data_IF_511139597930
#
_entry.id   IF_511139597930
#
_cell.length_a   1.000
_cell.length_b   1.000
_cell.length_c   1.000
_cell.angle_alpha   90.00
_cell.angle_beta   90.00
_cell.angle_gamma   90.00
#
_symmetry.space_group_name_H-M   'P 1'
#
loop_
_entity.id
_entity.type
_entity.pdbx_description
1 polymer ?
#
# COMPACT_ATOMS: atom_id res chain seq x y z
N UNK A 1 11.03 -10.57 -42.70
CA UNK A 1 11.37 -11.31 -40.95
C UNK A 1 11.16 -9.82 -40.43
N UNK A 2 9.68 -9.18 -39.74
CA UNK A 2 9.46 -7.76 -39.56
C UNK A 2 9.11 -7.69 -38.21
N UNK A 3 9.82 -7.91 -36.93
CA UNK A 3 9.49 -7.71 -35.73
C UNK A 3 8.96 -6.68 -35.53
N UNK A 4 7.28 -6.07 -35.51
CA UNK A 4 6.66 -5.21 -34.82
C UNK A 4 7.32 -4.65 -33.32
N UNK A 5 8.07 -3.79 -33.35
CA UNK A 5 8.52 -2.85 -31.83
C UNK A 5 6.96 -2.54 -31.51
N UNK A 6 6.44 -3.06 -30.65
CA UNK A 6 5.28 -2.60 -30.02
C UNK A 6 5.91 -1.18 -29.45
N UNK A 7 6.11 -0.04 -29.46
CA UNK A 7 6.34 0.88 -29.08
C UNK A 7 5.65 0.50 -27.78
N UNK A 8 6.61 0.82 -26.79
CA UNK A 8 6.18 1.39 -25.21
C UNK A 8 5.86 2.30 -25.22
N UNK A 9 4.51 2.55 -24.57
CA UNK A 9 3.85 4.09 -24.28
C UNK A 9 4.79 4.26 -22.92
N UNK A 10 5.68 5.51 -23.31
CA UNK A 10 6.41 5.84 -21.85
C UNK A 10 4.72 6.77 -21.38
N UNK A 11 4.13 6.19 -20.41
CA UNK A 11 3.73 6.92 -19.16
C UNK A 11 4.50 7.62 -18.58
N UNK A 12 4.04 9.10 -18.63
CA UNK A 12 4.81 9.89 -17.81
C UNK A 12 4.87 9.83 -16.30
N UNK A 13 5.36 9.54 -15.62
CA UNK A 13 5.69 9.13 -14.33
C UNK A 13 4.83 9.91 -12.94
N UNK A 14 4.16 9.60 -12.02
CA UNK A 14 3.48 10.75 -11.15
C UNK A 14 4.07 12.52 -11.15
N UNK A 15 3.23 12.87 -11.31
CA UNK A 15 3.65 14.68 -10.88
C UNK A 15 3.40 14.57 -9.85
N UNK A 16 4.23 15.74 -9.30
CA UNK A 16 4.63 16.21 -7.90
C UNK A 16 3.57 16.71 -7.17
N UNK A 17 2.52 17.03 -7.48
CA UNK A 17 0.77 17.34 -7.51
C UNK A 17 0.43 16.28 -6.88
N UNK A 18 0.33 14.78 -7.92
CA UNK A 18 0.12 13.53 -7.77
C UNK A 18 0.36 12.97 -6.73
N UNK A 19 2.07 13.12 -6.47
CA UNK A 19 2.51 12.62 -5.30
C UNK A 19 2.22 13.12 -3.96
N UNK A 20 2.01 14.31 -3.74
CA UNK A 20 1.70 15.19 -2.63
C UNK A 20 0.26 14.66 -2.16
N UNK A 21 -0.95 14.81 -3.42
CA UNK A 21 -2.19 14.12 -3.20
C UNK A 21 -2.10 12.33 -2.17
N UNK A 22 -1.08 11.82 -2.93
CA UNK A 22 -1.12 10.20 -2.75
C UNK A 22 -0.67 10.37 -1.03
N UNK A 23 0.64 11.35 -0.58
CA UNK A 23 1.03 11.59 1.05
C UNK A 23 -0.49 12.26 1.70
N UNK A 24 -1.31 12.63 1.07
CA UNK A 24 -2.39 13.42 2.20
C UNK A 24 -3.34 12.56 2.06
N UNK A 25 -3.74 11.15 1.16
CA UNK A 25 -4.39 10.18 1.54
C UNK A 25 -3.54 9.56 2.52
N UNK A 26 -2.63 9.21 2.37
CA UNK A 26 -2.26 8.33 3.31
C UNK A 26 -1.97 8.61 4.59
N UNK A 27 -1.84 9.75 5.25
CA UNK A 27 -1.53 10.93 6.47
C UNK A 27 -2.91 10.26 6.78
N UNK A 28 -4.46 10.63 5.88
CA UNK A 28 -6.36 11.12 6.08
C UNK A 28 -6.20 9.29 6.20
N UNK A 29 -5.78 8.10 5.59
CA UNK A 29 -5.73 6.71 5.56
C UNK A 29 -5.16 6.79 7.33
N UNK A 30 -4.00 6.62 8.22
CA UNK A 30 -3.62 7.11 8.97
C UNK A 30 -4.33 7.57 10.08
N UNK A 31 -4.78 8.36 9.81
CA UNK A 31 -5.35 8.78 11.02
C UNK A 31 -7.00 8.38 10.87
N UNK A 32 -7.49 7.47 10.10
CA UNK A 32 -8.57 6.77 10.20
C UNK A 32 -8.76 5.96 10.68
N UNK A 33 -7.34 4.73 10.66
CA UNK A 33 -6.73 3.55 11.11
C UNK A 33 -6.86 4.04 12.76
N UNK A 34 -6.30 5.04 13.34
CA UNK A 34 -6.16 5.00 14.72
C UNK A 34 -7.69 5.61 14.91
N UNK A 35 -8.36 5.94 14.30
CA UNK A 35 -9.92 6.14 15.18
C UNK A 35 -10.84 4.85 14.80
N UNK A 36 -9.98 3.72 14.15
CA UNK A 36 -10.92 2.38 13.83
C UNK A 36 -12.01 2.48 12.86
N UNK A 37 -11.51 3.57 12.22
CA UNK A 37 -13.06 4.02 10.82
C UNK A 37 -11.89 3.11 9.62
N UNK A 38 -12.38 1.82 10.03
CA UNK A 38 -11.52 1.08 8.92
C UNK A 38 -11.91 1.17 7.29
N UNK A 39 -13.17 1.65 6.69
CA UNK A 39 -13.19 1.26 5.82
C UNK A 39 -13.21 2.81 4.70
N UNK A 40 -13.04 3.71 5.80
CA UNK A 40 -12.13 5.06 5.52
C UNK A 40 -11.27 5.03 5.47
N UNK A 41 -10.31 4.11 6.58
CA UNK A 41 -8.82 4.15 5.85
C UNK A 41 -8.39 3.07 5.14
N UNK A 42 -9.24 1.93 4.98
CA UNK A 42 -9.08 1.25 3.68
C UNK A 42 -9.24 2.40 1.69
N UNK A 43 -10.51 3.29 2.18
CA UNK A 43 -10.66 3.49 0.63
C UNK A 43 -9.90 5.03 0.85
N UNK A 44 -9.25 5.28 1.70
CA UNK A 44 -8.11 6.62 1.61
C UNK A 44 -6.79 5.99 0.99
N UNK A 45 -6.22 4.70 1.47
CA UNK A 45 -5.12 3.82 0.87
C UNK A 45 -5.25 3.17 -0.22
N UNK A 46 -6.49 3.07 -0.64
CA UNK A 46 -6.80 2.78 -2.13
C UNK A 46 -6.30 3.81 -2.91
N UNK A 47 -6.74 5.06 -2.61
CA UNK A 47 -6.62 6.10 -3.79
C UNK A 47 -5.51 6.36 -3.88
N UNK A 48 -4.98 6.52 -2.57
CA UNK A 48 -3.45 6.76 -3.13
C UNK A 48 -2.81 5.64 -3.32
N UNK A 49 -2.79 4.62 -3.62
CA UNK A 49 -1.85 3.65 -4.10
C UNK A 49 -2.20 3.81 -5.17
N UNK A 50 -3.50 3.85 -5.86
CA UNK A 50 -4.23 4.37 -7.16
C UNK A 50 -3.26 5.37 -7.69
N UNK A 51 -3.16 6.40 -7.24
CA UNK A 51 -2.60 7.77 -7.61
C UNK A 51 -1.76 7.62 -8.06
N UNK A 52 -0.57 6.83 -6.27
CA UNK A 52 0.78 6.82 -6.74
C UNK A 52 1.25 5.42 -6.39
N UNK A 53 1.08 4.49 -6.71
CA UNK A 53 2.00 2.96 -5.67
C UNK A 53 2.86 3.41 -4.88
N UNK A 54 2.72 2.79 -3.69
CA UNK A 54 3.89 3.45 -2.50
C UNK A 54 3.75 2.01 -1.62
N UNK A 55 4.88 1.81 -1.34
CA UNK A 55 5.01 0.61 -0.05
C UNK A 55 4.18 1.01 1.28
N UNK A 56 4.17 2.30 1.05
CA UNK A 56 3.25 2.85 2.91
C UNK A 56 1.72 2.69 2.31
N UNK A 57 1.20 2.54 1.54
CA UNK A 57 -0.64 2.68 0.99
C UNK A 57 -0.42 1.03 1.15
N UNK A 58 -0.11 0.24 0.72
CA UNK A 58 0.25 -1.02 0.67
C UNK A 58 -0.09 -1.89 2.47
N UNK A 59 0.66 -1.27 2.86
CA UNK A 59 0.99 -1.50 4.37
C UNK A 59 0.22 -0.95 5.44
N UNK A 60 -0.49 0.12 4.75
CA UNK A 60 -1.86 0.85 5.58
C UNK A 60 -3.23 -0.16 5.18
N UNK A 61 -2.90 -0.72 4.07
CA UNK A 61 -4.08 -1.41 3.54
C UNK A 61 -4.02 -2.94 4.24
N UNK A 62 -3.13 -3.53 4.39
CA UNK A 62 -2.15 -4.48 5.33
C UNK A 62 -2.60 -4.29 7.05
N UNK A 63 -2.54 -3.22 7.32
CA UNK A 63 -3.11 -2.90 8.88
C UNK A 63 -4.52 -2.85 9.13
N UNK A 64 -5.59 -2.76 7.82
CA UNK A 64 -6.69 -2.59 7.68
C UNK A 64 -7.13 -3.66 7.93
N UNK A 65 -6.57 -4.86 6.95
CA UNK A 65 -6.87 -6.00 6.69
C UNK A 65 -6.60 -6.61 8.67
N UNK A 66 -5.50 -6.48 8.75
CA UNK A 66 -5.13 -7.14 10.20
C UNK A 66 -5.94 -6.77 11.37
N UNK A 67 -6.82 -5.45 11.12
CA UNK A 67 -8.03 -5.08 12.25
C UNK A 67 -9.10 -5.07 12.08
N UNK A 68 -9.20 -6.51 11.07
CA UNK A 68 -10.41 -6.70 10.41
C UNK A 68 -10.69 -8.66 10.69
N UNK A 69 -9.01 -9.06 10.99
CA UNK A 69 -9.14 -9.98 11.59
C UNK A 69 -8.56 -11.02 9.98
N UNK A 70 -8.58 -10.11 8.97
CA UNK A 70 -8.71 -11.03 7.94
C UNK A 70 -6.57 -11.30 7.62
N UNK A 71 -6.16 -12.37 8.29
CA UNK A 71 -4.79 -11.99 8.44
C UNK A 71 -3.87 -12.69 7.03
N UNK A 72 -4.53 -13.93 6.93
CA UNK A 72 -3.93 -13.68 5.35
C UNK A 72 -3.62 -12.71 4.23
N UNK A 73 -4.79 -11.55 4.00
CA UNK A 73 -4.95 -10.65 3.08
C UNK A 73 -4.15 -10.18 4.01
N UNK A 74 -4.11 -9.62 5.19
CA UNK A 74 -3.24 -8.96 5.60
C UNK A 74 -1.60 -9.18 5.57
N UNK A 75 -1.06 -10.46 5.47
CA UNK A 75 0.24 -10.49 5.02
C UNK A 75 0.42 -10.60 3.37
N UNK A 76 -0.86 -10.66 2.54
CA UNK A 76 -0.42 -10.49 1.11
C UNK A 76 -0.06 -8.81 0.98
N UNK A 77 -0.63 -8.11 1.99
CA UNK A 77 -0.20 -6.98 0.88
C UNK A 77 1.08 -6.43 2.25
N UNK A 78 1.43 -6.97 3.57
CA UNK A 78 3.02 -6.99 3.84
C UNK A 78 3.71 -7.01 2.63
N UNK A 79 3.72 -8.23 2.24
CA UNK A 79 4.45 -9.15 1.38
C UNK A 79 5.23 -7.96 0.43
N UNK A 80 3.44 -7.52 -0.21
CA UNK A 80 3.91 -6.69 -1.49
C UNK A 80 4.15 -5.33 -1.33
N UNK A 81 4.08 -4.43 -0.18
CA UNK A 81 4.83 -3.57 0.55
C UNK A 81 6.37 -4.13 0.28
N UNK A 82 6.54 -5.05 1.00
CA UNK A 82 8.26 -5.22 1.08
C UNK A 82 8.90 -5.34 0.06
N UNK A 83 8.36 -6.06 -1.04
CA UNK A 83 8.36 -6.68 -2.67
C UNK A 83 8.54 -5.49 -3.35
N UNK A 84 7.63 -4.01 -2.82
CA UNK A 84 7.84 -3.09 -3.76
C UNK A 84 9.18 -2.36 -3.44
N UNK A 85 9.37 -2.35 -1.99
CA UNK A 85 10.84 -1.73 -1.58
C UNK A 85 11.03 -2.48 -0.53
N UNK A 86 12.14 -3.30 -0.81
CA UNK A 86 12.77 -4.28 0.93
C UNK A 86 13.45 -3.18 1.92
N UNK A 87 13.34 -1.25 1.38
CA UNK A 87 14.29 -0.80 2.23
C UNK A 87 12.97 -0.40 3.62
N UNK A 88 11.87 -0.38 2.96
CA UNK A 88 10.20 -0.01 3.63
C UNK A 88 10.10 -1.07 5.12
N UNK A 89 11.00 -0.37 6.17
CA UNK A 89 11.15 -1.60 6.93
C UNK A 89 9.87 -1.88 8.38
N UNK A 90 8.61 -0.95 7.84
CA UNK A 90 7.23 -0.94 8.77
C UNK A 90 7.15 -2.22 8.07
N UNK A 91 6.96 -2.76 6.55
CA UNK A 91 6.13 -3.89 6.44
C UNK A 91 6.84 -5.21 6.67
N UNK A 92 8.27 -4.97 7.49
CA UNK A 92 8.82 -6.17 8.34
C UNK A 92 8.86 -6.33 9.44
N UNK A 93 8.14 -5.14 10.14
CA UNK A 93 7.93 -5.33 11.13
C UNK A 93 6.07 -5.68 11.34
N UNK A 94 5.61 -5.29 10.59
CA UNK A 94 4.08 -5.39 10.69
C UNK A 94 3.82 -6.80 10.27
N UNK A 95 4.70 -7.72 9.23
CA UNK A 95 4.52 -8.94 9.10
C UNK A 95 4.97 -9.76 10.47
N UNK A 96 6.61 -9.20 11.35
CA UNK A 96 7.11 -9.82 12.15
C UNK A 96 5.59 -9.80 13.13
N UNK A 97 4.71 -8.99 13.61
CA UNK A 97 3.72 -8.55 14.31
C UNK A 97 2.87 -9.58 14.15
N UNK A 98 2.45 -9.88 12.70
CA UNK A 98 1.55 -10.50 12.20
C UNK A 98 1.66 -12.05 12.48
N UNK A 99 2.66 -12.65 12.53
CA UNK A 99 3.37 -14.23 12.51
C UNK A 99 3.64 -13.94 14.06
N UNK A 100 3.74 -13.54 14.83
CA UNK A 100 3.95 -13.24 16.36
C UNK A 100 2.24 -13.59 16.86
N UNK A 101 1.66 -12.95 16.18
CA UNK A 101 -0.46 -12.91 16.53
C UNK A 101 -1.14 -14.64 16.15
N UNK A 102 0.06 -15.38 15.33
CA UNK A 102 -0.83 -16.28 14.80
C UNK A 102 -0.21 -17.73 14.77
N UNK A 103 0.78 -17.67 15.76
CA UNK A 103 1.68 -18.26 16.12
C UNK A 103 1.42 -18.68 17.61
#
# INVERSE_FOLDING_TARGET
>A
FTIASCAEVSVPGPTLEETNQAQQLIDKGTLALRARMLDEAQAAFEVSYDLVPSPEALDGLGCVAFMRGELEIARDYFLSAYNQDSNYTDSIFHLALLYDYVG
#
